data_IF_974981244496
#
_entry.id   IF_974981244496
#
_cell.length_a   1.000
_cell.length_b   1.000
_cell.length_c   1.000
_cell.angle_alpha   90.00
_cell.angle_beta   90.00
_cell.angle_gamma   90.00
#
_symmetry.space_group_name_H-M   'P 1'
#
loop_
_entity.id
_entity.type
_entity.pdbx_description
1 polymer ?
#
# COMPACT_ATOMS: atom_id res chain seq x y z
N UNK A 1 36.50 -10.07 5.83
CA UNK A 1 36.24 -11.51 4.95
C UNK A 1 35.53 -10.55 3.74
N UNK A 2 36.28 -10.69 2.90
CA UNK A 2 35.15 -9.64 2.00
C UNK A 2 34.88 -10.33 1.04
N UNK A 3 33.46 -10.33 0.72
CA UNK A 3 32.23 -10.78 -0.22
C UNK A 3 32.52 -10.13 -1.69
N UNK A 4 32.98 -10.80 -2.70
CA UNK A 4 33.50 -10.72 -3.83
C UNK A 4 32.47 -9.79 -4.39
N UNK A 5 32.65 -8.67 -4.62
CA UNK A 5 31.83 -7.64 -5.62
C UNK A 5 32.35 -7.41 -6.61
N UNK A 6 31.94 -8.21 -7.56
CA UNK A 6 32.13 -7.31 -9.44
C UNK A 6 32.36 -6.34 -9.58
N UNK A 7 33.61 -5.36 -8.85
CA UNK A 7 33.81 -4.06 -9.37
C UNK A 7 34.92 -3.92 -10.46
N UNK A 8 34.21 -3.61 -11.85
CA UNK A 8 34.93 -3.29 -13.08
C UNK A 8 35.64 -1.57 -12.46
N UNK A 9 36.97 -2.40 -12.08
CA UNK A 9 38.50 -0.87 -11.75
C UNK A 9 38.19 -0.40 -13.21
N UNK A 10 37.63 0.89 -13.58
CA UNK A 10 38.50 1.72 -14.08
C UNK A 10 39.31 2.27 -13.33
N UNK A 11 40.81 2.58 -14.13
CA UNK A 11 42.18 2.65 -13.28
C UNK A 11 41.97 4.09 -13.49
N UNK A 12 41.83 5.28 -12.46
CA UNK A 12 42.09 6.23 -12.52
C UNK A 12 43.60 6.72 -13.42
N UNK A 13 43.32 7.01 -14.58
CA UNK A 13 45.07 7.80 -15.05
C UNK A 13 44.60 9.03 -14.57
N UNK A 14 45.98 8.99 -13.80
CA UNK A 14 45.97 10.56 -13.21
C UNK A 14 46.40 11.12 -14.73
N UNK A 15 46.16 12.18 -14.86
CA UNK A 15 46.63 13.46 -15.95
C UNK A 15 46.81 14.40 -14.86
N UNK A 16 47.77 14.75 -15.04
CA UNK A 16 48.73 15.65 -13.84
C UNK A 16 48.62 16.59 -15.51
N UNK A 17 47.85 17.83 -15.42
CA UNK A 17 47.89 18.98 -16.10
C UNK A 17 48.43 20.17 -15.34
N UNK A 18 49.53 19.98 -16.00
CA UNK A 18 50.93 21.59 -15.24
C UNK A 18 50.71 22.12 -16.83
N UNK A 19 50.54 23.16 -16.10
CA UNK A 19 50.55 24.66 -16.69
C UNK A 19 50.46 26.11 -15.68
N UNK A 20 51.41 26.60 -15.63
CA UNK A 20 52.11 27.93 -15.19
C UNK A 20 51.40 28.50 -13.57
N UNK A 21 52.16 29.24 -12.79
CA UNK A 21 53.27 29.87 -12.64
C UNK A 21 53.60 30.16 -11.57
N UNK A 22 55.08 30.52 -10.99
CA UNK A 22 55.41 31.19 -10.30
C UNK A 22 55.44 30.43 -8.81
N UNK A 23 56.05 30.00 -8.23
CA UNK A 23 57.71 30.52 -7.18
C UNK A 23 58.43 28.97 -6.80
N UNK A 24 59.62 29.40 -6.82
CA UNK A 24 60.57 28.78 -5.90
C UNK A 24 61.12 27.24 -6.03
N UNK A 25 61.76 26.59 -6.75
CA UNK A 25 62.75 25.40 -6.96
C UNK A 25 63.98 25.34 -5.84
N UNK A 26 63.67 24.98 -5.31
CA UNK A 26 64.89 24.52 -4.32
C UNK A 26 65.01 23.38 -3.25
N UNK A 27 65.92 22.14 -3.90
CA UNK A 27 66.11 21.10 -3.41
C UNK A 27 65.40 20.02 -3.54
N UNK A 28 65.80 18.93 -4.71
CA UNK A 28 65.41 17.83 -5.19
C UNK A 28 66.52 17.03 -4.08
N UNK A 29 65.96 16.62 -3.12
CA UNK A 29 66.55 15.27 -2.57
C UNK A 29 66.20 14.42 -3.04
N UNK A 30 66.92 13.16 -3.69
CA UNK A 30 66.22 12.14 -3.30
C UNK A 30 66.73 11.46 -2.23
N UNK A 31 65.40 11.02 -1.30
CA UNK A 31 65.66 10.71 -0.20
C UNK A 31 64.86 9.21 -0.48
N UNK A 32 65.51 8.22 -1.28
CA UNK A 32 65.74 6.65 -0.71
C UNK A 32 65.97 6.27 0.12
N UNK A 33 64.13 6.21 0.94
CA UNK A 33 64.22 5.69 2.05
C UNK A 33 63.19 4.68 2.00
N UNK A 34 63.18 3.45 1.63
CA UNK A 34 61.69 2.24 1.30
C UNK A 34 61.42 2.78 2.65
N UNK A 35 60.78 3.78 3.51
CA UNK A 35 59.87 3.98 4.78
C UNK A 35 58.66 3.30 4.37
N UNK A 36 58.19 2.40 4.53
CA UNK A 36 56.82 1.95 4.31
C UNK A 36 55.51 2.41 5.10
N UNK A 37 55.26 3.63 4.67
CA UNK A 37 53.95 4.75 5.70
C UNK A 37 52.88 3.66 4.46
N UNK A 38 52.48 2.56 4.68
CA UNK A 38 50.98 2.76 4.80
C UNK A 38 50.29 3.54 5.68
N UNK A 39 49.81 4.42 4.71
CA UNK A 39 48.97 5.46 5.15
C UNK A 39 47.35 4.24 4.97
N UNK A 40 47.23 4.05 6.39
CA UNK A 40 46.18 3.42 6.25
C UNK A 40 44.85 4.36 6.55
N UNK A 41 44.25 4.91 5.34
CA UNK A 41 42.80 5.23 5.09
C UNK A 41 42.52 4.31 5.98
N UNK A 42 41.60 4.30 6.89
CA UNK A 42 41.05 3.75 7.31
C UNK A 42 39.46 4.63 6.52
N UNK A 43 39.00 4.05 5.72
CA UNK A 43 38.04 4.01 5.15
C UNK A 43 37.05 3.27 6.02
N UNK A 44 35.65 4.24 6.77
CA UNK A 44 35.04 3.83 7.54
C UNK A 44 34.07 2.94 6.77
N UNK A 45 34.27 1.39 6.31
CA UNK A 45 33.59 0.54 6.03
C UNK A 45 31.92 1.28 6.38
N UNK A 46 31.07 1.83 5.27
CA UNK A 46 29.89 2.19 5.90
C UNK A 46 29.03 0.94 5.92
N UNK A 47 29.13 0.75 7.05
CA UNK A 47 28.10 -0.67 7.63
C UNK A 47 26.50 -0.77 7.63
N UNK A 48 25.67 0.67 7.19
CA UNK A 48 24.53 0.71 7.30
C UNK A 48 23.89 2.25 5.96
N UNK A 49 22.86 1.38 5.50
CA UNK A 49 22.40 1.82 4.40
C UNK A 49 21.10 2.38 4.83
N UNK A 50 20.56 3.69 4.59
CA UNK A 50 19.33 4.68 4.74
C UNK A 50 18.60 4.12 3.37
N UNK A 51 17.22 3.49 3.72
CA UNK A 51 16.32 3.62 3.05
C UNK A 51 15.13 4.54 2.78
N UNK A 52 15.65 5.29 1.32
CA UNK A 52 14.71 6.41 1.62
C UNK A 52 13.08 6.61 0.68
N UNK A 53 11.83 7.10 0.99
CA UNK A 53 10.84 7.81 0.22
C UNK A 53 11.60 8.51 -0.92
N UNK A 54 11.23 8.18 -1.93
CA UNK A 54 11.69 8.69 -3.39
C UNK A 54 10.37 9.93 -3.27
N UNK A 55 9.51 9.69 -3.09
CA UNK A 55 8.17 11.25 -2.95
C UNK A 55 8.51 12.25 -1.91
N UNK A 56 9.05 11.77 -0.75
CA UNK A 56 8.90 12.72 0.27
C UNK A 56 10.28 13.02 0.81
N UNK A 57 11.23 12.48 0.08
CA UNK A 57 12.83 12.59 0.76
C UNK A 57 12.93 12.18 1.87
N UNK A 58 11.96 11.63 2.48
CA UNK A 58 12.02 10.96 4.08
C UNK A 58 12.83 9.76 4.52
N UNK A 59 13.55 9.79 4.74
CA UNK A 59 14.17 8.29 5.54
C UNK A 59 13.22 7.37 6.54
N UNK A 60 12.57 6.14 5.88
CA UNK A 60 11.88 5.13 5.99
C UNK A 60 12.31 4.55 7.03
N UNK A 61 13.76 4.19 6.82
CA UNK A 61 14.05 3.09 7.64
C UNK A 61 15.72 3.14 7.26
N UNK A 62 16.82 3.12 8.43
CA UNK A 62 18.16 2.83 8.66
C UNK A 62 18.46 1.44 8.79
N UNK A 63 19.32 0.74 7.96
CA UNK A 63 19.79 -0.86 7.91
C UNK A 63 20.81 -0.42 8.80
N UNK A 64 21.43 -1.39 9.56
CA UNK A 64 22.68 -1.68 9.58
C UNK A 64 22.82 -3.17 9.49
N UNK A 65 24.24 -3.15 7.97
CA UNK A 65 24.07 -4.40 7.50
C UNK A 65 24.60 -5.67 8.41
N UNK A 66 25.46 -5.36 9.04
CA UNK A 66 26.33 -6.22 9.87
C UNK A 66 25.03 -7.14 10.81
N UNK A 67 23.84 -6.14 11.51
CA UNK A 67 22.97 -6.67 12.30
C UNK A 67 22.18 -7.78 11.22
N UNK A 68 22.23 -7.78 9.94
CA UNK A 68 21.60 -8.17 9.04
C UNK A 68 22.32 -9.71 8.78
N UNK A 69 23.31 -10.23 8.91
CA UNK A 69 23.96 -11.20 8.90
C UNK A 69 25.17 -10.77 7.59
N UNK A 70 25.11 -9.73 6.93
CA UNK A 70 26.04 -9.53 6.22
C UNK A 70 27.38 -9.96 5.67
N UNK A 71 27.86 -10.11 6.81
CA UNK A 71 29.21 -10.51 7.22
C UNK A 71 29.91 -11.56 7.12
N UNK A 72 28.48 -12.32 7.97
CA UNK A 72 28.33 -13.74 8.31
C UNK A 72 27.79 -14.71 7.43
N UNK A 73 27.05 -14.86 6.64
CA UNK A 73 26.33 -15.65 5.96
C UNK A 73 25.19 -15.11 5.13
N UNK A 74 25.30 -15.50 3.95
CA UNK A 74 24.64 -15.18 3.03
C UNK A 74 22.79 -15.64 2.67
N UNK A 75 22.79 -16.55 2.84
CA UNK A 75 21.56 -17.58 3.73
C UNK A 75 20.74 -16.28 4.38
N UNK A 76 21.35 -16.54 5.60
CA UNK A 76 21.58 -15.38 6.55
C UNK A 76 20.81 -14.10 6.24
N UNK A 77 21.59 -13.43 5.86
CA UNK A 77 21.41 -11.91 5.51
C UNK A 77 20.16 -11.65 4.16
N UNK A 78 20.19 -12.80 3.45
CA UNK A 78 18.92 -13.29 2.82
C UNK A 78 17.43 -13.35 2.68
N UNK A 79 17.17 -13.87 4.19
CA UNK A 79 16.23 -13.99 4.81
C UNK A 79 16.11 -12.71 5.33
N UNK A 80 17.05 -12.21 6.26
CA UNK A 80 17.11 -11.11 6.96
C UNK A 80 16.14 -9.38 6.00
N UNK A 81 17.38 -9.55 4.92
CA UNK A 81 16.75 -8.76 3.82
C UNK A 81 15.05 -9.32 3.02
N UNK A 82 14.69 -9.93 2.70
CA UNK A 82 13.42 -10.10 2.69
C UNK A 82 12.38 -9.78 3.89
N UNK A 83 12.66 -9.74 5.25
CA UNK A 83 11.55 -9.71 6.33
C UNK A 83 11.54 -8.09 6.28
N UNK A 84 12.85 -7.65 5.97
CA UNK A 84 13.25 -6.14 5.85
C UNK A 84 11.99 -5.50 4.71
N UNK A 85 12.44 -5.63 3.84
CA UNK A 85 11.45 -5.55 2.54
C UNK A 85 10.12 -5.64 3.15
N UNK A 86 9.01 -6.52 3.87
CA UNK A 86 8.01 -6.93 4.19
C UNK A 86 7.79 -5.89 5.26
N UNK A 87 8.25 -5.54 6.07
CA UNK A 87 8.48 -4.43 7.46
C UNK A 87 8.28 -2.86 6.10
N UNK A 88 8.98 -2.67 5.79
CA UNK A 88 8.96 -1.49 4.77
C UNK A 88 7.82 -1.49 4.10
N UNK A 89 7.13 -2.40 3.50
CA UNK A 89 6.22 -2.84 2.24
C UNK A 89 4.62 -2.27 3.55
N UNK A 90 4.60 -2.94 4.65
CA UNK A 90 3.41 -2.63 5.60
C UNK A 90 3.45 -1.10 6.13
N UNK A 91 4.58 -0.18 6.13
CA UNK A 91 4.51 1.42 6.34
C UNK A 91 4.43 2.32 4.92
N UNK A 92 4.78 1.83 4.12
CA UNK A 92 4.56 2.51 2.61
C UNK A 92 3.35 2.16 2.17
N UNK A 93 3.39 1.00 1.77
CA UNK A 93 2.25 -0.04 0.75
C UNK A 93 0.78 1.21 1.47
N UNK A 94 0.15 1.50 0.89
CA UNK A 94 -1.54 2.73 0.58
C UNK A 94 -2.09 2.20 0.03
N UNK A 95 -3.39 1.65 0.02
CA UNK A 95 -4.42 1.09 -0.80
C UNK A 95 -5.23 2.38 -1.51
N UNK A 96 -5.95 2.65 -3.20
CA UNK A 96 -5.86 3.49 -3.64
C UNK A 96 -7.90 4.28 -2.88
N UNK A 97 -7.75 5.01 -2.90
CA UNK A 97 -9.22 5.70 -2.50
C UNK A 97 -9.92 6.35 -3.61
N UNK A 98 -10.97 5.38 -4.26
CA UNK A 98 -11.65 5.66 -6.06
C UNK A 98 -12.11 7.08 -5.68
N UNK A 99 -12.11 8.11 -6.70
CA UNK A 99 -12.75 9.65 -7.14
C UNK A 99 -14.58 8.91 -7.26
N UNK A 100 -15.00 9.68 -6.74
CA UNK A 100 -16.36 10.37 -6.35
C UNK A 100 -17.25 10.84 -6.64
N UNK A 101 -18.32 10.17 -7.40
CA UNK A 101 -19.34 11.69 -7.51
C UNK A 101 -20.26 11.78 -6.25
N UNK A 102 -20.07 12.48 -5.19
CA UNK A 102 -20.95 12.79 -4.04
C UNK A 102 -22.50 12.97 -4.20
N UNK A 103 -23.04 12.87 -3.52
CA UNK A 103 -24.76 13.41 -3.54
C UNK A 103 -25.12 14.64 -4.07
N UNK A 104 -24.40 15.60 -2.99
CA UNK A 104 -24.72 16.85 -3.80
C UNK A 104 -23.99 17.49 -5.31
N UNK A 105 -23.85 16.30 -6.12
CA UNK A 105 -22.67 16.83 -7.59
C UNK A 105 -21.82 17.03 -7.83
N UNK A 106 -20.85 17.44 -6.34
CA UNK A 106 -19.55 17.47 -6.49
C UNK A 106 -18.50 15.72 -7.10
N UNK A 107 -17.86 16.95 -7.50
CA UNK A 107 -16.76 15.41 -7.86
C UNK A 107 -15.42 15.67 -6.70
N UNK A 108 -15.18 14.44 -6.47
CA UNK A 108 -13.98 13.91 -5.23
C UNK A 108 -13.44 13.24 -5.64
N UNK A 109 -11.96 14.35 -6.11
CA UNK A 109 -10.79 13.44 -6.61
C UNK A 109 -10.00 12.47 -5.32
N UNK A 110 -9.48 10.84 -6.16
CA UNK A 110 -9.49 9.86 -5.35
C UNK A 110 -8.35 10.10 -5.17
N UNK A 111 -7.05 9.18 -4.43
CA UNK A 111 -6.01 8.84 -3.85
C UNK A 111 -5.21 7.93 -4.36
N UNK A 112 -4.08 8.29 -4.76
CA UNK A 112 -3.33 6.74 -5.33
C UNK A 112 -2.90 6.08 -4.23
N UNK A 113 -3.40 4.46 -4.78
CA UNK A 113 -2.03 3.60 -4.17
C UNK A 113 -0.62 3.66 -4.30
N UNK A 114 0.08 3.42 -3.11
CA UNK A 114 1.54 3.09 -3.52
C UNK A 114 1.59 1.64 -3.41
N UNK A 115 2.52 0.84 -3.93
CA UNK A 115 2.72 -0.29 -3.70
C UNK A 115 4.65 -0.48 -3.73
N UNK A 116 5.05 -1.01 -2.88
CA UNK A 116 6.58 -1.07 -2.52
C UNK A 116 6.71 -2.46 -3.58
N UNK A 117 8.41 -2.35 -4.72
CA UNK A 117 8.19 -3.76 -5.38
C UNK A 117 9.25 -4.31 -4.36
N UNK A 118 8.57 -5.36 -3.33
CA UNK A 118 9.77 -5.79 -2.42
C UNK A 118 10.65 -6.72 -2.72
N UNK A 119 10.65 -7.37 -4.22
CA UNK A 119 11.23 -8.17 -4.90
C UNK A 119 12.33 -7.16 -5.34
N UNK A 120 12.49 -5.86 -5.77
CA UNK A 120 13.72 -5.30 -6.50
C UNK A 120 14.66 -4.78 -5.45
N UNK A 121 13.32 -4.25 -3.94
CA UNK A 121 13.91 -3.65 -2.86
C UNK A 121 15.11 -4.97 -2.55
N UNK A 122 14.63 -6.27 -2.49
CA UNK A 122 15.55 -7.37 -2.06
C UNK A 122 16.91 -7.38 -2.87
N UNK A 123 16.53 -7.38 -4.03
CA UNK A 123 17.34 -7.29 -5.17
C UNK A 123 18.61 -6.13 -5.15
N UNK A 124 18.24 -5.15 -4.70
CA UNK A 124 19.43 -3.91 -4.51
C UNK A 124 20.18 -3.98 -3.37
N UNK A 125 19.32 -4.90 -2.18
CA UNK A 125 20.02 -4.78 -0.83
C UNK A 125 21.25 -6.05 -0.94
N UNK A 126 20.65 -6.98 -1.85
CA UNK A 126 21.52 -8.08 -1.81
C UNK A 126 23.21 -8.06 -2.59
N UNK A 127 22.93 -6.67 -3.53
CA UNK A 127 23.90 -6.46 -4.22
C UNK A 127 24.32 -4.92 -3.69
N UNK A 128 24.08 -5.09 -2.82
CA UNK A 128 24.67 -3.54 -2.03
C UNK A 128 26.61 -3.63 -2.23
N UNK A 129 26.53 -2.30 -2.42
CA UNK A 129 28.04 -1.67 -2.48
C UNK A 129 28.61 -1.43 -1.17
N UNK A 130 30.12 -1.21 -1.28
CA UNK A 130 30.85 -0.79 -0.10
C UNK A 130 30.54 0.32 -0.30
N UNK A 131 30.05 1.04 -0.71
CA UNK A 131 30.13 2.58 -0.76
C UNK A 131 28.57 3.21 -0.92
N UNK A 132 27.46 2.61 -0.92
CA UNK A 132 26.27 2.92 -1.10
C UNK A 132 25.59 3.21 0.33
N UNK A 133 25.48 4.59 0.34
CA UNK A 133 24.68 5.21 1.30
C UNK A 133 23.06 5.25 1.80
N UNK A 134 22.62 5.01 0.60
CA UNK A 134 21.34 5.17 0.73
C UNK A 134 20.76 4.51 -0.63
N UNK A 135 19.58 4.02 -0.45
CA UNK A 135 18.31 3.40 -1.30
C UNK A 135 17.09 4.21 -1.63
N UNK A 136 16.94 4.66 -2.91
CA UNK A 136 15.38 5.31 -2.80
C UNK A 136 14.75 4.00 -3.11
N UNK A 137 13.04 3.49 -1.89
CA UNK A 137 12.26 2.85 -1.91
C UNK A 137 11.76 2.85 -3.63
N UNK A 138 11.63 1.52 -4.71
CA UNK A 138 11.23 1.08 -5.62
C UNK A 138 9.55 1.10 -5.27
N UNK A 139 9.00 2.38 -5.45
CA UNK A 139 7.68 2.50 -5.19
C UNK A 139 6.85 2.89 -6.60
N UNK A 140 5.87 2.29 -6.76
CA UNK A 140 4.85 2.23 -7.70
C UNK A 140 3.49 2.77 -7.21
N UNK A 141 3.90 3.89 -7.80
CA UNK A 141 2.10 4.79 -8.14
C UNK A 141 1.13 4.40 -9.18
N UNK A 142 -0.19 3.98 -8.38
CA UNK A 142 -1.57 3.83 -9.30
C UNK A 142 -2.19 4.97 -9.08
N UNK A 143 -2.69 6.22 -10.04
CA UNK A 143 -3.71 7.17 -9.49
C UNK A 143 -4.82 6.68 -10.08
N UNK A 144 -6.23 7.03 -9.34
CA UNK A 144 -7.47 6.37 -9.73
C UNK A 144 -7.34 7.79 -11.04
N UNK A 145 -7.95 6.83 -12.54
CA UNK A 145 -8.74 7.26 -13.78
C UNK A 145 -9.50 7.61 -14.17
N UNK A 146 -10.48 7.14 -13.02
CA UNK A 146 -12.38 8.09 -13.18
C UNK A 146 -12.13 9.41 -13.57
N UNK A 147 -13.02 10.08 -13.88
CA UNK A 147 -13.05 11.44 -14.47
C UNK A 147 -14.97 11.71 -14.20
N UNK A 148 -15.34 12.64 -13.85
CA UNK A 148 -16.34 13.23 -13.67
C UNK A 148 -17.37 12.83 -14.94
N UNK A 149 -17.00 12.74 -16.21
CA UNK A 149 -17.34 11.99 -17.39
C UNK A 149 -18.15 10.55 -17.05
N UNK A 150 -16.90 10.00 -16.57
CA UNK A 150 -17.52 8.65 -16.30
C UNK A 150 -18.76 8.23 -15.27
N UNK A 151 -18.78 9.19 -14.37
CA UNK A 151 -19.27 8.84 -13.83
C UNK A 151 -21.26 9.69 -14.10
N UNK A 152 -21.33 10.31 -15.54
CA UNK A 152 -22.66 10.92 -15.90
C UNK A 152 -23.36 9.78 -15.66
N UNK A 153 -24.77 10.58 -15.70
CA UNK A 153 -26.15 9.52 -16.29
C UNK A 153 -26.63 8.51 -15.13
N UNK A 154 -27.15 7.64 -15.29
CA UNK A 154 -27.78 6.40 -14.63
C UNK A 154 -27.02 5.35 -14.74
N UNK A 155 -26.41 5.05 -15.63
CA UNK A 155 -25.88 3.78 -16.28
C UNK A 155 -26.59 2.51 -16.36
N UNK A 156 -26.43 1.89 -16.83
CA UNK A 156 -26.87 0.13 -16.78
C UNK A 156 -26.67 -0.86 -14.99
N UNK A 157 -27.64 -0.96 -15.05
CA UNK A 157 -27.43 -2.00 -13.00
C UNK A 157 -26.87 -3.50 -14.25
N UNK A 158 -25.31 -3.53 -13.83
CA UNK A 158 -24.78 -5.17 -13.99
C UNK A 158 -24.61 -6.02 -12.75
N UNK A 159 -25.31 -5.26 -11.54
CA UNK A 159 -24.73 -6.09 -10.39
C UNK A 159 -25.85 -5.75 -9.41
N UNK A 160 -26.55 -6.35 -8.61
CA UNK A 160 -27.25 -6.11 -7.62
C UNK A 160 -27.57 -6.92 -6.57
N UNK A 161 -27.74 -6.45 -5.36
CA UNK A 161 -27.86 -7.32 -3.58
C UNK A 161 -28.14 -6.53 -3.05
N UNK A 162 -28.86 -7.10 -1.89
CA UNK A 162 -29.73 -6.43 -0.82
C UNK A 162 -29.95 -7.33 0.08
N UNK A 163 -29.99 -6.78 1.28
CA UNK A 163 -29.78 -7.49 2.71
C UNK A 163 -30.77 -6.68 3.59
N UNK A 164 -31.56 -7.62 4.34
CA UNK A 164 -32.46 -7.34 5.12
C UNK A 164 -31.97 -6.47 6.53
N UNK A 165 -32.49 -5.43 6.94
CA UNK A 165 -32.30 -5.13 8.22
C UNK A 165 -33.22 -5.30 9.42
N UNK A 166 -34.28 -5.85 9.27
CA UNK A 166 -35.60 -6.17 9.74
C UNK A 166 -34.63 -6.42 11.27
N UNK A 167 -35.54 -6.19 12.57
CA UNK A 167 -35.68 -6.34 13.55
C UNK A 167 -33.91 -5.89 14.21
N UNK A 168 -33.44 -4.45 13.33
CA UNK A 168 -31.74 -4.32 14.01
C UNK A 168 -31.95 -3.20 14.91
N UNK A 169 -31.46 -3.08 15.63
CA UNK A 169 -31.74 -1.73 16.80
C UNK A 169 -30.93 -0.19 16.14
N UNK A 170 -31.52 0.36 16.55
CA UNK A 170 -30.63 2.22 15.82
C UNK A 170 -29.68 2.10 15.34
N UNK A 171 -28.76 2.15 16.40
CA UNK A 171 -27.39 1.88 16.44
C UNK A 171 -27.16 1.13 15.09
N UNK A 172 -27.12 -0.22 15.25
CA UNK A 172 -26.74 -0.73 14.22
C UNK A 172 -26.82 -0.28 12.49
N UNK A 173 -28.56 0.02 12.68
CA UNK A 173 -28.64 0.91 11.44
C UNK A 173 -28.01 2.13 10.75
N UNK A 174 -27.44 2.55 12.00
CA UNK A 174 -26.89 3.84 12.00
C UNK A 174 -25.75 3.88 10.76
N UNK A 175 -24.84 2.56 11.83
CA UNK A 175 -23.61 2.11 11.04
C UNK A 175 -23.69 2.03 9.97
N UNK A 176 -24.64 0.97 9.49
CA UNK A 176 -24.93 0.46 8.41
C UNK A 176 -24.80 1.93 7.11
N UNK A 177 -25.95 2.64 7.44
CA UNK A 177 -26.49 4.03 7.10
C UNK A 177 -24.99 4.65 6.75
N UNK A 178 -24.24 5.39 7.80
CA UNK A 178 -23.01 5.54 7.79
C UNK A 178 -21.76 4.91 6.52
N UNK A 179 -21.77 3.70 6.99
CA UNK A 179 -20.77 2.96 5.63
C UNK A 179 -21.11 3.13 4.33
N UNK A 180 -22.40 2.79 4.19
CA UNK A 180 -23.41 2.54 2.94
C UNK A 180 -23.19 3.85 2.21
N UNK A 181 -23.32 5.69 2.90
CA UNK A 181 -23.48 6.55 2.53
C UNK A 181 -21.55 6.95 2.11
N UNK A 182 -20.69 6.15 2.90
CA UNK A 182 -19.16 6.34 2.19
C UNK A 182 -18.96 5.86 0.86
N UNK A 183 -19.85 4.63 0.83
CA UNK A 183 -19.88 3.73 -0.78
C UNK A 183 -20.54 4.41 -1.93
N UNK A 184 -21.65 5.42 -1.44
CA UNK A 184 -22.46 5.18 -3.05
C UNK A 184 -21.71 6.56 -3.47
N UNK A 185 -21.76 6.53 -4.87
CA UNK A 185 -20.97 7.33 -5.69
C UNK A 185 -19.56 7.19 -6.24
N UNK A 186 -19.21 6.25 -5.34
CA UNK A 186 -17.81 6.09 -5.69
C UNK A 186 -17.51 5.58 -7.43
N UNK A 187 -17.01 5.99 -8.34
CA UNK A 187 -16.34 5.49 -9.52
C UNK A 187 -14.88 4.58 -9.66
N UNK A 188 -15.46 3.80 -10.67
CA UNK A 188 -13.89 2.61 -10.33
C UNK A 188 -13.75 2.38 -12.84
N UNK A 189 -12.77 3.47 -13.02
CA UNK A 189 -12.35 3.09 -14.37
C UNK A 189 -11.93 1.85 -14.46
N UNK A 190 -11.24 1.37 -15.48
CA UNK A 190 -10.56 0.18 -16.06
C UNK A 190 -8.82 0.19 -15.72
N UNK A 191 -9.18 -1.13 -14.28
CA UNK A 191 -7.63 -0.54 -13.42
C UNK A 191 -7.57 -0.05 -11.93
N UNK A 192 -8.81 0.53 -12.06
CA UNK A 192 -9.49 1.18 -10.71
C UNK A 192 -9.47 -0.02 -9.41
N UNK A 193 -9.32 0.38 -8.10
CA UNK A 193 -9.49 -0.92 -7.55
C UNK A 193 -10.10 -0.29 -6.28
N UNK A 194 -10.89 -0.73 -5.76
CA UNK A 194 -11.80 -0.23 -4.38
C UNK A 194 -11.36 -0.97 -3.30
N UNK A 195 -11.02 -0.44 -1.88
CA UNK A 195 -10.33 -1.05 -0.70
C UNK A 195 -11.94 -0.62 0.24
N UNK A 196 -12.34 -1.19 1.06
CA UNK A 196 -13.24 -0.90 1.91
C UNK A 196 -12.37 -0.18 2.92
N UNK A 197 -11.61 -0.78 3.72
CA UNK A 197 -10.80 -0.11 4.62
C UNK A 197 -10.20 1.71 4.27
N UNK A 198 -9.69 1.69 3.11
CA UNK A 198 -9.51 2.54 2.05
C UNK A 198 -9.94 3.86 2.15
N UNK A 199 -11.55 3.38 2.22
CA UNK A 199 -12.32 4.31 1.99
C UNK A 199 -13.13 4.55 3.61
N UNK A 200 -13.42 4.02 4.52
CA UNK A 200 -14.27 4.04 5.23
C UNK A 200 -13.48 4.25 6.93
N UNK A 201 -11.70 3.54 6.76
CA UNK A 201 -11.44 3.42 7.65
C UNK A 201 -12.10 2.92 9.03
N UNK A 202 -10.96 3.02 10.33
CA UNK A 202 -11.55 2.54 11.50
C UNK A 202 -13.26 3.24 11.53
N UNK A 203 -13.95 2.19 12.67
CA UNK A 203 -15.61 2.51 12.84
C UNK A 203 -15.45 3.22 14.19
N UNK A 204 -15.38 4.40 14.45
CA UNK A 204 -15.12 5.01 15.66
C UNK A 204 -16.46 6.51 16.10
N UNK A 205 -16.11 6.67 17.16
CA UNK A 205 -17.34 7.32 17.93
C UNK A 205 -17.15 8.87 16.88
N UNK A 206 -16.21 9.34 17.00
CA UNK A 206 -16.06 10.71 16.23
C UNK A 206 -16.20 10.63 14.73
N UNK A 207 -16.54 9.71 14.48
CA UNK A 207 -16.83 9.64 12.51
C UNK A 207 -18.62 9.24 12.68
N UNK A 208 -19.04 9.18 14.31
CA UNK A 208 -20.85 9.07 14.04
C UNK A 208 -21.15 7.53 14.34
N UNK A 209 -19.60 6.67 14.05
CA UNK A 209 -20.24 5.28 14.63
C UNK A 209 -20.77 5.22 16.18
N UNK A 210 -21.64 4.18 16.02
CA UNK A 210 -22.62 3.79 16.95
C UNK A 210 -22.15 2.32 17.50
N UNK A 211 -22.59 1.92 18.91
CA UNK A 211 -22.10 0.91 19.23
C UNK A 211 -23.15 0.04 19.16
N UNK A 212 -22.98 -1.42 18.54
CA UNK A 212 -23.16 -2.41 17.52
C UNK A 212 -22.90 -3.71 17.85
N UNK A 213 -23.55 -4.75 18.06
CA UNK A 213 -23.26 -6.14 17.64
C UNK A 213 -22.31 -6.25 16.90
N UNK A 214 -21.06 -7.15 17.40
CA UNK A 214 -20.14 -7.52 16.18
C UNK A 214 -19.48 -8.59 16.70
N UNK A 215 -18.94 -9.77 15.50
CA UNK A 215 -18.47 -10.41 15.56
C UNK A 215 -16.91 -10.56 15.94
N UNK A 216 -16.06 -10.74 17.74
CA UNK A 216 -15.05 -11.04 17.66
C UNK A 216 -14.78 -12.32 18.15
N UNK A 217 -13.13 -12.93 17.83
CA UNK A 217 -13.54 -14.11 17.96
C UNK A 217 -14.54 -15.24 17.98
N UNK A 218 -15.82 -15.31 17.53
CA UNK A 218 -17.00 -15.88 17.32
C UNK A 218 -17.74 -15.76 18.47
N UNK A 219 -17.36 -14.30 19.21
CA UNK A 219 -18.14 -14.29 20.39
C UNK A 219 -18.89 -12.71 20.07
N UNK A 220 -20.03 -12.72 20.32
CA UNK A 220 -21.14 -11.30 19.96
C UNK A 220 -20.41 -10.27 20.95
N UNK A 221 -19.69 -9.12 20.47
CA UNK A 221 -19.77 -8.01 21.78
C UNK A 221 -20.11 -6.62 21.22
N UNK A 222 -20.23 -5.84 21.94
CA UNK A 222 -20.52 -4.37 21.90
C UNK A 222 -18.73 -3.45 20.95
N UNK A 223 -18.95 -2.91 19.77
CA UNK A 223 -18.18 -2.60 19.10
C UNK A 223 -18.47 -1.11 18.57
N UNK A 224 -17.55 -0.56 18.47
CA UNK A 224 -18.48 0.69 17.32
C UNK A 224 -18.14 0.28 15.91
N UNK A 225 -19.37 0.22 14.90
CA UNK A 225 -19.67 -0.41 13.78
C UNK A 225 -20.56 -1.42 13.81
N UNK A 226 -20.92 -1.43 14.71
CA UNK A 226 -21.96 -3.00 14.71
C UNK A 226 -22.41 -2.98 13.52
N UNK A 227 -22.62 -3.90 12.58
CA UNK A 227 -23.35 -4.08 10.84
C UNK A 227 -22.60 -3.64 9.58
N UNK A 228 -21.21 -2.82 9.99
CA UNK A 228 -20.67 -2.98 8.90
C UNK A 228 -19.90 -3.68 8.14
N UNK A 229 -19.96 -5.17 8.58
CA UNK A 229 -19.93 -6.67 7.78
C UNK A 229 -21.26 -6.72 6.90
N UNK A 230 -21.94 -6.56 7.37
CA UNK A 230 -22.95 -6.86 6.20
C UNK A 230 -23.25 -5.69 5.13
N UNK A 231 -22.70 -4.34 5.25
CA UNK A 231 -22.41 -3.54 4.34
C UNK A 231 -21.12 -3.80 3.37
N UNK A 232 -20.44 -4.66 3.81
CA UNK A 232 -19.57 -5.58 3.20
C UNK A 232 -19.74 -6.61 2.26
N UNK A 233 -20.31 -7.13 2.81
CA UNK A 233 -21.06 -8.38 2.25
C UNK A 233 -21.95 -8.18 1.43
N UNK A 234 -23.26 -6.96 1.28
CA UNK A 234 -24.12 -6.65 0.43
C UNK A 234 -23.13 -6.27 -1.00
N UNK A 235 -21.79 -5.38 -0.63
CA UNK A 235 -21.22 -4.92 -1.53
C UNK A 235 -20.71 -6.23 -2.39
N UNK A 236 -19.89 -6.56 -1.99
CA UNK A 236 -19.21 -7.78 -2.79
C UNK A 236 -19.80 -8.52 -3.59
N UNK A 237 -21.32 -9.09 -2.87
CA UNK A 237 -22.06 -9.90 -3.35
C UNK A 237 -22.65 -9.35 -5.16
N UNK A 238 -22.80 -7.83 -4.92
CA UNK A 238 -23.10 -7.28 -6.20
C UNK A 238 -21.92 -7.10 -7.17
N UNK A 239 -20.56 -6.59 -6.49
CA UNK A 239 -19.78 -6.67 -7.17
C UNK A 239 -19.28 -7.85 -7.92
N UNK A 240 -19.29 -9.19 -7.18
CA UNK A 240 -18.80 -10.29 -7.97
C UNK A 240 -20.03 -10.89 -9.00
N UNK A 241 -21.61 -10.25 -9.15
CA UNK A 241 -22.60 -10.36 -9.55
C UNK A 241 -22.15 -10.18 -11.41
N UNK A 242 -21.35 -8.54 -10.45
CA UNK A 242 -20.70 -7.75 -11.81
C UNK A 242 -19.87 -8.13 -12.60
N UNK A 243 -18.78 -9.24 -12.28
CA UNK A 243 -17.98 -9.85 -13.02
C UNK A 243 -16.41 -9.01 -12.69
N UNK A 244 -16.62 -8.19 -11.43
CA UNK A 244 -15.36 -7.12 -10.70
C UNK A 244 -14.67 -8.81 -10.24
N UNK A 245 -13.23 -7.69 -10.25
CA UNK A 245 -11.95 -9.21 -9.82
C UNK A 245 -11.96 -9.09 -8.37
N UNK A 246 -12.60 -9.90 -7.69
CA UNK A 246 -12.05 -9.90 -6.51
C UNK A 246 -10.52 -10.24 -5.91
N UNK A 247 -9.97 -9.40 -5.39
CA UNK A 247 -8.41 -9.27 -5.09
C UNK A 247 -7.98 -9.29 -3.73
N UNK A 248 -8.59 -9.37 -2.95
CA UNK A 248 -9.12 -9.43 -1.43
C UNK A 248 -10.13 -10.03 -0.75
N UNK A 249 -10.83 -11.11 0.15
CA UNK A 249 -12.20 -11.62 0.81
C UNK A 249 -11.24 -12.22 1.83
N UNK A 250 -12.09 -11.76 3.10
CA UNK A 250 -12.05 -13.21 3.77
C UNK A 250 -13.92 -13.41 4.55
N UNK A 251 -13.92 -14.90 4.86
CA UNK A 251 -15.04 -14.73 4.90
C UNK A 251 -14.82 -15.00 7.06
N UNK A 252 -16.49 -14.80 7.49
CA UNK A 252 -16.47 -14.99 9.15
C UNK A 252 -15.81 -16.42 9.62
N UNK A 253 -15.41 -16.86 10.58
CA UNK A 253 -15.30 -17.98 11.11
C UNK A 253 -16.92 -18.63 11.37
N UNK A 254 -18.04 -17.82 11.20
CA UNK A 254 -19.07 -18.58 11.91
C UNK A 254 -20.11 -17.52 10.80
N UNK A 255 -21.32 -18.52 10.64
CA UNK A 255 -22.35 -18.06 9.50
C UNK A 255 -22.99 -16.84 10.73
N UNK A 256 -23.43 -15.90 9.24
CA UNK A 256 -24.12 -14.92 9.64
C UNK A 256 -25.46 -14.51 8.92
N UNK A 257 -26.08 -14.45 9.63
CA UNK A 257 -27.82 -14.28 9.32
C UNK A 257 -28.46 -13.65 8.10
N UNK A 258 -27.46 -12.52 7.20
CA UNK A 258 -28.13 -11.86 6.31
C UNK A 258 -27.18 -11.81 4.69
N UNK A 259 -26.54 -12.96 4.81
CA UNK A 259 -26.28 -13.80 3.67
C UNK A 259 -25.95 -15.04 3.43
N UNK A 260 -26.07 -15.88 2.08
CA UNK A 260 -25.81 -17.49 2.47
C UNK A 260 -24.27 -17.89 2.99
N UNK A 261 -23.95 -18.73 3.83
CA UNK A 261 -22.76 -19.25 3.63
C UNK A 261 -21.94 -19.21 2.58
N UNK A 262 -20.83 -18.44 2.71
CA UNK A 262 -19.95 -18.19 1.69
C UNK A 262 -19.91 -17.19 0.69
N UNK A 263 -21.20 -16.36 0.89
CA UNK A 263 -21.59 -14.70 0.45
C UNK A 263 -21.05 -13.75 1.11
N UNK A 264 -20.59 -13.64 2.00
CA UNK A 264 -20.15 -12.53 3.13
C UNK A 264 -18.92 -12.13 2.60
N UNK A 265 -18.76 -11.22 3.45
CA UNK A 265 -16.86 -10.55 3.28
C UNK A 265 -16.92 -10.13 4.53
N UNK A 266 -15.52 -10.43 5.53
CA UNK A 266 -15.30 -10.06 6.81
C UNK A 266 -14.74 -8.73 6.65
N UNK A 267 -14.79 -7.37 7.40
CA UNK A 267 -13.84 -6.72 7.50
C UNK A 267 -13.49 -6.43 9.04
N UNK A 268 -12.05 -6.07 9.57
CA UNK A 268 -11.23 -5.61 10.60
C UNK A 268 -10.44 -4.72 10.31
N UNK A 269 -10.63 -3.36 10.27
CA UNK A 269 -9.63 -2.36 10.19
C UNK A 269 -8.44 -2.54 11.35
N UNK A 270 -7.29 -2.63 10.14
CA UNK A 270 -7.01 -2.61 9.23
C UNK A 270 -6.73 -3.46 8.23
N UNK A 271 -6.55 -4.83 9.29
CA UNK A 271 -6.10 -6.18 8.63
C UNK A 271 -6.66 -7.16 7.84
N UNK A 272 -8.55 -7.01 7.44
CA UNK A 272 -8.85 -7.62 7.18
C UNK A 272 -9.65 -6.79 6.20
N UNK A 273 -9.98 -7.32 4.66
CA UNK A 273 -10.45 -5.83 3.77
C UNK A 273 -10.94 -6.69 2.55
N UNK A 274 -12.05 -6.03 1.95
CA UNK A 274 -12.80 -6.20 1.01
C UNK A 274 -11.67 -4.96 -0.28
N UNK A 275 -11.69 -6.15 -1.50
CA UNK A 275 -10.74 -5.19 -2.36
C UNK A 275 -10.99 -5.60 -3.57
N UNK A 276 -11.43 -5.00 -4.51
CA UNK A 276 -11.80 -5.43 -5.49
C UNK A 276 -11.44 -4.56 -7.03
N UNK A 277 -11.03 -5.05 -7.87
CA UNK A 277 -10.83 -4.23 -9.33
C UNK A 277 -11.74 -4.43 -10.29
N UNK A 278 -11.83 -3.16 -11.08
CA UNK A 278 -12.91 -3.08 -12.51
C UNK A 278 -11.73 -3.51 -13.75
N UNK A 279 -12.04 -4.52 -13.61
CA UNK A 279 -11.47 -4.85 -15.22
C UNK A 279 -12.29 -4.75 -16.42
N UNK A 280 -13.26 -4.29 -16.20
CA UNK A 280 -14.23 -4.32 -17.37
C UNK A 280 -13.53 -2.90 -18.45
N UNK A 281 -14.37 -3.03 -19.06
CA UNK A 281 -13.45 -2.43 -20.68
C UNK A 281 -14.47 -0.76 -20.15
N UNK A 282 -15.59 -0.63 -19.39
CA UNK A 282 -15.98 0.73 -18.96
C UNK A 282 -16.63 0.84 -17.57
N UNK A 283 -15.98 1.95 -17.03
CA UNK A 283 -16.28 2.67 -15.91
C UNK A 283 -17.09 1.76 -15.53
N UNK A 284 -17.33 2.06 -13.98
CA UNK A 284 -18.56 1.33 -13.19
C UNK A 284 -19.10 2.44 -12.14
N UNK A 285 -19.82 2.69 -11.57
CA UNK A 285 -20.22 3.79 -10.76
C UNK A 285 -21.28 2.44 -9.53
N UNK A 286 -20.62 2.98 -8.34
CA UNK A 286 -21.18 2.00 -6.97
C UNK A 286 -22.92 2.61 -6.83
N UNK A 287 -23.83 2.23 -6.68
CA UNK A 287 -24.69 2.42 -5.94
C UNK A 287 -24.94 1.87 -4.38
N UNK A 288 -24.84 2.32 -3.18
CA UNK A 288 -25.52 1.82 -1.91
C UNK A 288 -26.76 2.92 -0.96
N UNK A 289 -27.34 2.13 -0.64
CA UNK A 289 -28.36 2.95 0.51
C UNK A 289 -29.50 1.77 1.10
N UNK A 290 -30.18 2.48 1.58
CA UNK A 290 -31.76 1.85 2.51
C UNK A 290 -32.31 1.71 1.98
N UNK A 291 -33.10 1.20 1.20
CA UNK A 291 -34.20 0.98 0.73
C UNK A 291 -35.40 0.05 1.31
N UNK A 292 -36.68 0.87 1.67
CA UNK A 292 -37.69 -0.60 2.30
C UNK A 292 -37.12 -1.20 3.33
N UNK A 293 -36.55 -1.18 4.47
CA UNK A 293 -36.07 -1.66 5.23
C UNK A 293 -35.00 -2.67 5.07
N UNK A 294 -33.98 -2.68 3.98
CA UNK A 294 -33.12 -3.77 3.30
C UNK A 294 -31.59 -2.65 3.09
N UNK A 295 -30.74 -2.94 3.00
CA UNK A 295 -29.56 -2.05 2.19
C UNK A 295 -29.32 -3.02 1.15
N UNK A 296 -29.50 -1.61 0.06
CA UNK A 296 -29.09 -2.25 -1.40
C UNK A 296 -27.95 -1.83 -1.86
N UNK A 297 -27.28 -2.83 -2.62
CA UNK A 297 -25.77 -2.26 -3.36
C UNK A 297 -26.24 -2.69 -4.69
N UNK A 298 -25.94 -1.77 -5.73
CA UNK A 298 -26.03 -1.60 -7.28
C UNK A 298 -24.12 -1.11 -8.08
N UNK A 299 -24.41 -1.82 -8.95
CA UNK A 299 -23.01 -1.63 -9.74
C UNK A 299 -23.87 -1.46 -11.45
N UNK A 300 -23.13 0.13 -11.19
CA UNK A 300 -23.73 0.77 -12.98
C UNK A 300 -22.38 0.55 -13.76
N UNK A 301 -22.92 -0.35 -14.66
CA UNK A 301 -22.09 0.08 -15.98
C UNK A 301 -21.74 1.55 -16.99
N UNK A 302 -21.39 2.38 -16.52
CA UNK A 302 -20.91 3.90 -17.11
C UNK A 302 -20.96 3.86 -19.22
N UNK A 303 -21.47 4.88 -19.69
CA UNK A 303 -21.15 5.09 -20.97
C UNK A 303 -20.08 5.41 -21.33
#
# INVERSE_FOLDING_TARGET
MFRKVKGILVGVLCVAVVSGCGTKVSDVALVSDIGGHTVEAKAEVQDSISLVDGRTGTEVKKLDLSSLGYFEDEAKFKKSVEKVAKEVGKNVDKKMVPSRLASDGSWQEGKPSFELMEKELVNKLLNVGMWDSSYQLPIVEKKPVATLSDAQGSGTVIGRYETNLGGSAGGRIENIRLSAASINGVVLAKGDSFSFNALIGDTTPDKGYQLGKEIVDGKLVDGYGGGVCQTSSTLYNAADQAGLKMVERTTHSKTVGYVPQGRDATIAYPYLDLVFENTNDAPVKLYMGIQGGKLVAEVHKMK
#
